data_IF_543814078637
#
_entry.id   IF_543814078637
#
_cell.length_a   1.000
_cell.length_b   1.000
_cell.length_c   1.000
_cell.angle_alpha   90.00
_cell.angle_beta   90.00
_cell.angle_gamma   90.00
#
_symmetry.space_group_name_H-M   'P 1'
#
loop_
_entity.id
_entity.type
_entity.pdbx_description
1 polymer ?
#
# COMPACT_ATOMS: atom_id res chain seq x y z
N UNK A 1 -13.44 43.85 15.89
CA UNK A 1 -14.17 43.07 14.57
C UNK A 1 -13.10 42.16 13.98
N UNK A 2 -13.87 40.93 14.38
CA UNK A 2 -13.25 39.78 13.35
C UNK A 2 -13.67 39.68 12.06
N UNK A 3 -13.22 40.12 11.24
CA UNK A 3 -13.18 40.01 10.05
C UNK A 3 -14.12 39.07 9.19
N UNK A 4 -15.04 39.11 8.52
CA UNK A 4 -16.11 38.17 8.45
C UNK A 4 -15.68 37.78 7.01
N UNK A 5 -14.64 38.15 6.26
CA UNK A 5 -14.05 38.19 5.26
C UNK A 5 -13.41 36.01 5.42
N UNK A 6 -12.50 36.66 6.33
CA UNK A 6 -11.45 35.30 6.84
C UNK A 6 -13.27 33.85 6.76
N UNK A 7 -13.68 33.80 7.32
CA UNK A 7 -15.01 33.19 7.71
C UNK A 7 -15.32 32.64 6.50
N UNK A 8 -15.86 33.11 5.64
CA UNK A 8 -16.34 33.22 4.40
C UNK A 8 -15.33 32.06 3.37
N UNK A 9 -13.90 32.52 3.23
CA UNK A 9 -13.07 32.02 2.50
C UNK A 9 -12.65 30.47 3.23
N UNK A 10 -12.78 30.61 4.55
CA UNK A 10 -12.95 29.12 5.01
C UNK A 10 -13.84 27.74 4.47
N UNK A 11 -15.05 28.34 4.76
CA UNK A 11 -16.49 27.63 3.72
C UNK A 11 -16.08 27.20 2.58
N UNK A 12 -15.86 28.50 1.97
CA UNK A 12 -15.75 27.96 0.52
C UNK A 12 -14.58 27.48 -0.16
N UNK A 13 -13.40 27.27 0.42
CA UNK A 13 -12.36 26.27 0.30
C UNK A 13 -12.62 25.07 0.84
N UNK A 14 -13.41 24.83 2.07
CA UNK A 14 -13.99 23.33 2.27
C UNK A 14 -15.15 22.86 1.59
N UNK A 15 -16.35 23.20 1.15
CA UNK A 15 -17.17 23.02 0.11
C UNK A 15 -16.56 22.95 -1.72
N UNK A 16 -15.49 24.00 -1.96
CA UNK A 16 -15.21 23.59 -2.58
C UNK A 16 -13.70 22.42 -3.33
N UNK A 17 -13.27 22.42 -2.13
CA UNK A 17 -12.06 21.55 -2.43
C UNK A 17 -13.06 19.89 -2.19
N UNK A 18 -14.23 19.83 -1.17
CA UNK A 18 -15.12 18.51 -1.06
C UNK A 18 -16.46 18.54 -2.37
N UNK A 19 -16.37 19.61 -3.10
CA UNK A 19 -17.25 19.17 -4.39
C UNK A 19 -16.33 19.02 -5.65
N UNK A 20 -14.98 18.71 -5.73
CA UNK A 20 -13.83 18.55 -6.85
C UNK A 20 -12.67 17.67 -6.27
N UNK A 21 -12.84 17.48 -5.22
CA UNK A 21 -11.46 16.24 -4.89
C UNK A 21 -12.32 14.98 -4.58
N UNK A 22 -12.63 14.23 -4.97
CA UNK A 22 -12.83 12.56 -4.34
C UNK A 22 -11.39 12.50 -3.40
N UNK A 23 -11.91 12.78 -2.08
CA UNK A 23 -11.01 12.80 -0.97
C UNK A 23 -10.83 11.24 -1.41
N UNK A 24 -9.48 10.66 -0.64
CA UNK A 24 -9.37 9.55 -0.78
C UNK A 24 -9.92 8.52 0.59
N UNK A 25 -10.46 7.79 0.85
CA UNK A 25 -10.87 7.03 1.57
C UNK A 25 -9.96 5.91 2.70
N UNK A 26 -9.39 5.84 3.72
CA UNK A 26 -8.91 4.87 3.88
C UNK A 26 -9.44 4.47 5.47
N UNK A 27 -9.70 2.89 5.36
CA UNK A 27 -10.50 2.02 6.38
C UNK A 27 -9.72 1.35 7.61
N UNK A 28 -8.43 0.98 7.11
CA UNK A 28 -7.29 0.36 8.32
C UNK A 28 -6.05 -0.22 7.17
N UNK A 29 -6.19 -0.67 5.79
CA UNK A 29 -5.88 -1.22 4.98
C UNK A 29 -4.03 -1.06 5.08
N UNK A 30 -3.06 -1.36 5.95
CA UNK A 30 -1.53 -1.26 6.10
C UNK A 30 -0.99 -1.03 4.75
N UNK A 31 -1.55 -2.31 3.87
CA UNK A 31 -1.03 -1.53 2.05
C UNK A 31 -1.46 -0.59 1.44
N UNK A 32 -2.45 -0.33 1.61
CA UNK A 32 -3.16 1.16 0.91
C UNK A 32 -2.64 2.34 1.97
N UNK A 33 -2.22 2.11 3.31
CA UNK A 33 -1.80 3.40 3.37
C UNK A 33 -0.59 4.28 3.07
N UNK A 34 0.14 3.81 2.29
CA UNK A 34 1.28 4.60 1.42
C UNK A 34 0.52 5.38 0.77
N UNK A 35 -0.06 4.56 -0.50
CA UNK A 35 -0.70 5.44 -1.41
C UNK A 35 -1.90 6.52 -0.84
N UNK A 36 -3.05 6.04 0.12
CA UNK A 36 -3.69 7.39 0.68
C UNK A 36 -3.19 8.08 1.42
N UNK A 37 -1.88 7.99 2.26
CA UNK A 37 -0.95 9.17 2.59
C UNK A 37 -0.24 10.49 1.63
N UNK A 38 0.13 9.46 0.77
CA UNK A 38 0.75 10.06 -0.38
C UNK A 38 -0.27 10.94 -1.19
N UNK A 39 -1.62 10.82 -1.22
CA UNK A 39 -2.27 11.40 -2.34
C UNK A 39 -2.64 12.26 -0.85
N UNK A 40 -3.25 12.08 0.45
CA UNK A 40 -4.04 13.22 1.28
C UNK A 40 -2.76 14.20 1.27
N UNK A 41 -1.23 13.66 1.48
CA UNK A 41 -0.38 15.13 1.49
C UNK A 41 -0.64 15.30 0.39
N UNK A 42 -0.48 15.27 -0.98
CA UNK A 42 -0.43 15.94 -1.55
C UNK A 42 -1.80 17.08 -2.30
N UNK A 43 -2.65 16.76 -2.03
CA UNK A 43 -4.15 17.02 -2.07
C UNK A 43 -4.45 18.32 -0.93
N UNK A 44 -4.15 17.78 0.04
CA UNK A 44 -4.16 18.60 1.39
C UNK A 44 -3.04 18.93 2.37
N UNK A 45 -2.55 18.21 2.70
CA UNK A 45 -1.37 18.19 4.07
C UNK A 45 -0.24 18.86 3.52
N UNK A 46 0.11 19.40 2.17
CA UNK A 46 1.36 20.16 1.76
C UNK A 46 0.78 21.19 1.11
N UNK A 47 -0.57 21.29 1.06
CA UNK A 47 -1.00 23.07 0.89
C UNK A 47 -0.73 23.93 1.70
N UNK A 48 -0.06 25.13 1.56
CA UNK A 48 0.15 25.93 2.79
C UNK A 48 -1.00 26.91 3.14
N UNK A 49 -1.94 27.14 2.12
CA UNK A 49 -3.09 28.16 1.91
C UNK A 49 -4.35 27.18 2.78
N UNK A 50 -4.00 25.72 3.18
CA UNK A 50 -5.01 25.41 4.32
C UNK A 50 -4.57 25.27 5.71
N UNK A 51 -5.39 25.75 6.73
CA UNK A 51 -4.67 25.69 8.06
C UNK A 51 -4.79 24.43 8.60
N UNK A 52 -3.97 23.86 9.52
CA UNK A 52 -3.66 23.28 10.14
C UNK A 52 -4.99 22.42 11.20
N UNK A 53 -5.67 23.21 11.74
CA UNK A 53 -7.38 22.58 12.00
C UNK A 53 -8.27 22.21 10.74
N UNK A 54 -8.37 22.87 9.83
CA UNK A 54 -8.98 22.36 8.74
C UNK A 54 -8.69 21.31 7.89
N UNK A 55 -6.92 20.89 7.60
CA UNK A 55 -6.37 19.37 7.49
C UNK A 55 -6.52 18.97 8.69
N UNK A 56 -6.95 18.53 9.31
CA UNK A 56 -7.30 17.67 10.37
C UNK A 56 -8.85 17.42 10.36
N UNK A 57 -9.76 18.22 10.39
CA UNK A 57 -11.48 18.20 9.76
C UNK A 57 -11.35 17.32 8.67
N UNK A 58 -10.61 17.78 7.44
CA UNK A 58 -10.38 16.52 6.36
C UNK A 58 -9.62 15.18 6.51
N UNK A 59 -8.98 15.25 7.26
CA UNK A 59 -8.19 13.97 7.30
C UNK A 59 -9.72 13.04 8.62
N UNK A 60 -10.02 13.65 9.10
CA UNK A 60 -11.32 12.95 9.93
C UNK A 60 -12.18 12.40 8.90
N UNK A 61 -12.46 13.17 7.79
CA UNK A 61 -13.51 12.83 7.10
C UNK A 61 -12.81 11.68 6.22
N UNK A 62 -11.93 12.13 5.62
CA UNK A 62 -11.25 10.51 5.08
C UNK A 62 -10.81 9.35 5.73
N UNK A 63 -11.19 9.32 6.78
CA UNK A 63 -10.69 7.96 7.64
C UNK A 63 -11.97 7.32 8.09
N UNK A 64 -11.79 5.99 7.84
CA UNK A 64 -13.04 5.11 8.32
C UNK A 64 -12.71 4.03 9.38
N UNK A 65 -14.09 3.70 10.02
CA UNK A 65 -13.57 2.10 10.70
C UNK A 65 -12.48 2.41 11.99
N UNK A 66 -11.66 1.56 12.25
CA UNK A 66 -10.07 1.52 12.78
C UNK A 66 -9.31 2.33 12.72
N UNK A 67 -9.28 3.06 11.30
CA UNK A 67 -8.25 4.21 10.81
C UNK A 67 -9.15 5.79 11.86
N UNK A 68 -10.16 5.50 11.71
CA UNK A 68 -10.82 7.02 12.51
C UNK A 68 -10.81 6.77 14.15
N UNK A 69 -10.84 5.00 14.10
CA UNK A 69 -11.03 5.13 15.76
C UNK A 69 -10.01 5.64 16.86
N UNK A 70 -8.44 5.35 15.93
CA UNK A 70 -6.91 5.76 16.20
C UNK A 70 -7.05 6.88 16.80
N UNK A 71 -7.52 8.04 16.28
CA UNK A 71 -7.40 9.77 16.75
C UNK A 71 -8.74 10.15 16.94
N UNK A 72 -9.66 9.11 17.16
CA UNK A 72 -11.36 9.73 17.55
C UNK A 72 -11.47 10.73 18.68
N UNK A 73 -10.72 10.33 19.72
CA UNK A 73 -10.30 11.35 20.85
C UNK A 73 -9.36 12.78 20.97
N UNK A 74 -9.10 12.92 19.76
CA UNK A 74 -8.05 14.46 19.21
C UNK A 74 -9.50 15.05 18.79
N UNK A 75 -9.63 16.38 19.90
CA UNK A 75 -10.48 17.55 19.48
C UNK A 75 -10.02 18.52 17.88
N UNK A 76 -10.56 18.47 17.21
CA UNK A 76 -10.13 19.02 16.09
C UNK A 76 -9.39 20.46 15.81
N UNK A 77 -7.87 20.66 16.30
CA UNK A 77 -7.25 21.86 16.36
C UNK A 77 -6.18 21.85 15.63
N UNK A 78 -5.75 22.89 15.32
CA UNK A 78 -4.23 22.98 14.20
C UNK A 78 -3.02 22.01 15.05
N UNK A 79 -2.89 22.16 16.67
CA UNK A 79 -2.00 21.48 17.51
C UNK A 79 -1.96 20.16 17.55
N UNK A 80 -3.37 19.46 17.24
CA UNK A 80 -3.59 18.75 17.63
C UNK A 80 -3.39 17.93 15.99
N UNK A 81 -3.31 18.15 14.66
CA UNK A 81 -2.97 17.84 13.40
C UNK A 81 -2.29 16.72 13.39
N UNK A 82 -0.66 17.52 13.64
CA UNK A 82 0.63 16.34 13.51
C UNK A 82 0.48 15.31 14.65
N UNK A 83 -0.30 15.68 16.01
CA UNK A 83 -0.27 14.61 16.42
C UNK A 83 -1.24 13.08 16.16
N UNK A 84 -2.17 13.57 15.62
CA UNK A 84 -2.94 12.50 14.56
C UNK A 84 -2.18 11.74 13.67
N UNK A 85 -1.50 12.95 12.92
CA UNK A 85 -0.67 12.12 11.53
C UNK A 85 0.57 11.38 12.12
N UNK A 86 1.11 11.70 13.10
CA UNK A 86 2.39 10.72 13.62
C UNK A 86 1.48 9.04 14.63
N UNK A 87 0.73 9.36 15.11
CA UNK A 87 -0.59 8.32 15.41
C UNK A 87 -0.53 7.40 14.13
N UNK A 88 -1.15 7.82 12.64
CA UNK A 88 -1.41 6.75 11.68
C UNK A 88 -0.24 6.04 11.19
N UNK A 89 0.82 6.94 11.23
CA UNK A 89 1.70 6.46 10.61
C UNK A 89 2.80 4.98 11.69
N UNK A 90 1.93 5.73 12.96
CA UNK A 90 2.98 4.72 13.83
C UNK A 90 2.29 3.52 13.60
N UNK A 91 0.52 3.59 13.42
CA UNK A 91 0.16 2.40 13.43
C UNK A 91 -0.16 1.71 12.13
N UNK A 92 -0.14 2.74 11.35
CA UNK A 92 -0.62 1.90 9.47
C UNK A 92 0.84 1.84 8.07
N UNK A 93 2.20 3.24 8.49
CA UNK A 93 3.20 3.38 7.78
C UNK A 93 4.34 2.06 8.49
N UNK A 94 4.09 0.97 9.15
CA UNK A 94 5.31 -0.07 9.44
C UNK A 94 5.68 -1.09 8.34
N UNK A 95 6.98 -0.83 7.75
CA UNK A 95 7.16 -1.34 6.80
C UNK A 95 8.09 -2.93 7.32
N UNK A 96 7.83 -3.00 8.42
CA UNK A 96 8.44 -4.34 8.64
C UNK A 96 6.89 -5.33 8.64
N UNK A 97 6.05 -5.22 9.53
CA UNK A 97 4.35 -5.63 9.24
C UNK A 97 3.96 -6.06 7.74
N UNK A 98 4.29 -4.68 7.11
CA UNK A 98 3.88 -5.13 5.64
C UNK A 98 4.27 -5.57 4.95
N UNK A 99 6.00 -5.87 5.10
CA UNK A 99 6.70 -7.03 4.14
C UNK A 99 6.58 -7.93 4.90
N UNK A 100 5.80 -8.49 6.28
CA UNK A 100 5.63 -9.60 6.99
C UNK A 100 4.38 -10.10 6.16
N UNK A 101 3.44 -9.31 6.10
CA UNK A 101 2.23 -9.59 5.39
C UNK A 101 2.62 -9.81 3.77
N UNK A 102 2.59 -8.93 3.20
CA UNK A 102 2.91 -9.26 1.64
C UNK A 102 4.02 -10.67 1.68
N UNK A 103 5.19 -11.35 2.46
CA UNK A 103 5.23 -12.15 2.53
C UNK A 103 4.73 -13.58 3.11
N UNK A 104 4.12 -13.07 4.00
CA UNK A 104 2.74 -14.35 3.75
C UNK A 104 1.31 -14.29 3.00
N UNK A 105 1.33 -13.05 2.31
CA UNK A 105 0.26 -13.58 1.14
C UNK A 105 0.83 -14.76 0.01
N UNK A 106 2.08 -13.99 -0.23
CA UNK A 106 2.70 -14.69 -1.59
C UNK A 106 3.26 -16.12 -1.18
N UNK A 107 3.51 -16.57 0.05
CA UNK A 107 3.61 -18.08 0.55
C UNK A 107 2.59 -18.70 0.60
N UNK A 108 0.86 -18.12 0.87
CA UNK A 108 -0.06 -18.17 0.67
C UNK A 108 -0.85 -18.70 -0.23
N UNK A 109 0.07 -18.01 -1.28
CA UNK A 109 -0.53 -18.11 -2.84
C UNK A 109 -1.12 -20.00 -3.43
N UNK A 110 -2.38 -20.17 -4.07
CA UNK A 110 -2.83 -21.16 -4.05
C UNK A 110 -2.02 -21.94 -5.43
N UNK A 111 -1.33 -22.93 -5.66
CA UNK A 111 -0.38 -23.88 -6.57
C UNK A 111 -1.61 -23.77 -7.40
N UNK A 112 -1.19 -23.11 -8.97
CA UNK A 112 -1.21 -23.23 -9.89
C UNK A 112 -1.86 -25.28 -10.90
N UNK A 113 -2.92 -25.33 -11.13
CA UNK A 113 -2.88 -26.75 -11.59
C UNK A 113 -2.28 -27.10 -12.61
N UNK A 114 -2.23 -28.39 -12.36
CA UNK A 114 -1.35 -29.12 -13.27
C UNK A 114 -0.76 -29.01 -14.97
N UNK A 115 -2.33 -28.55 -15.31
CA UNK A 115 -2.32 -28.20 -16.72
C UNK A 115 -2.36 -26.77 -17.06
N UNK A 116 -1.70 -25.99 -16.19
CA UNK A 116 -1.06 -24.86 -16.71
C UNK A 116 -2.55 -23.34 -17.03
N UNK A 117 -3.91 -24.00 -16.44
CA UNK A 117 -5.02 -23.05 -16.58
C UNK A 117 -4.80 -21.88 -16.18
N UNK A 118 -4.17 -21.76 -15.04
CA UNK A 118 -4.35 -20.26 -14.13
C UNK A 118 -2.63 -20.22 -13.82
N UNK A 119 -2.07 -20.42 -15.09
CA UNK A 119 -0.67 -20.24 -14.81
C UNK A 119 -0.84 -18.25 -15.08
N UNK A 120 -1.24 -17.69 -15.79
CA UNK A 120 -1.41 -16.66 -15.94
C UNK A 120 -2.17 -15.38 -14.45
N UNK A 121 -2.97 -16.21 -14.05
CA UNK A 121 -3.82 -15.89 -12.95
C UNK A 121 -2.42 -15.40 -11.45
N UNK A 122 -1.79 -16.99 -11.76
CA UNK A 122 -0.65 -16.84 -10.41
C UNK A 122 0.26 -15.45 -10.77
N UNK A 123 0.78 -15.64 -11.60
CA UNK A 123 1.87 -15.27 -12.34
C UNK A 123 1.69 -13.46 -12.71
N UNK A 124 0.54 -13.22 -12.86
CA UNK A 124 -0.28 -11.80 -12.55
C UNK A 124 0.13 -11.13 -10.74
N UNK A 125 -0.78 -12.25 -9.79
CA UNK A 125 -0.78 -12.60 -8.73
C UNK A 125 0.82 -12.16 -8.09
N UNK A 126 1.56 -13.13 -7.95
CA UNK A 126 3.04 -13.58 -7.91
C UNK A 126 3.59 -11.99 -8.70
N UNK A 127 3.51 -11.11 -9.63
CA UNK A 127 3.65 -9.88 -9.84
C UNK A 127 3.44 -8.72 -9.60
N UNK A 128 2.37 -8.67 -9.08
CA UNK A 128 1.67 -7.57 -8.08
C UNK A 128 2.23 -7.56 -7.13
N UNK A 129 2.41 -8.99 -5.86
CA UNK A 129 2.38 -8.58 -4.59
C UNK A 129 3.84 -8.78 -5.10
N UNK A 130 5.16 -9.40 -5.41
CA UNK A 130 6.28 -8.95 -5.26
C UNK A 130 6.64 -7.31 -5.61
N UNK A 131 6.35 -6.85 -6.90
CA UNK A 131 6.27 -5.30 -7.24
C UNK A 131 6.23 -4.51 -5.74
N UNK A 132 5.11 -4.68 -5.21
CA UNK A 132 4.76 -4.53 -3.39
C UNK A 132 5.57 -4.59 -1.73
N UNK A 133 6.16 -6.50 -2.67
CA UNK A 133 7.07 -6.79 -1.47
C UNK A 133 8.25 -5.96 -1.73
N UNK A 134 9.15 -5.44 -2.84
CA UNK A 134 10.34 -4.95 -3.29
C UNK A 134 10.23 -3.19 -3.03
N UNK A 135 9.18 -2.79 -2.89
CA UNK A 135 9.06 -1.46 -2.41
C UNK A 135 9.72 -0.50 -1.85
N UNK A 136 10.32 -0.76 -0.67
CA UNK A 136 11.22 -0.64 0.59
C UNK A 136 12.38 -1.20 0.47
N UNK A 137 12.04 -2.52 0.11
CA UNK A 137 14.06 -3.33 0.28
C UNK A 137 13.58 -4.41 -0.49
N UNK A 138 15.29 -4.76 -1.42
CA UNK A 138 14.87 -5.72 -1.98
C UNK A 138 14.81 -7.10 -1.84
N UNK A 139 14.61 -8.08 -2.95
CA UNK A 139 14.53 -9.47 -2.28
C UNK A 139 15.63 -10.37 -2.31
N UNK A 140 16.79 -9.76 -2.20
CA UNK A 140 18.04 -10.42 -2.22
C UNK A 140 18.71 -11.82 -1.59
N UNK A 141 18.32 -11.49 -0.38
CA UNK A 141 18.26 -12.57 0.87
C UNK A 141 16.72 -13.76 0.69
N UNK A 142 15.91 -13.26 -0.24
CA UNK A 142 14.42 -14.13 0.10
C UNK A 142 14.68 -15.58 -0.89
N UNK A 143 15.80 -16.14 -1.26
CA UNK A 143 15.81 -17.76 -1.75
C UNK A 143 14.49 -18.38 -1.25
N UNK A 144 14.27 -18.46 -0.08
CA UNK A 144 13.20 -19.14 0.61
C UNK A 144 11.73 -19.26 0.44
N UNK A 145 11.33 -17.71 -0.04
CA UNK A 145 10.13 -17.60 -0.50
C UNK A 145 10.22 -17.81 -2.57
N UNK A 146 11.38 -17.39 -2.75
CA UNK A 146 10.97 -17.76 -4.48
C UNK A 146 11.08 -19.71 -4.39
N UNK A 147 11.90 -20.08 -3.47
CA UNK A 147 11.28 -21.75 -3.61
C UNK A 147 10.28 -22.27 -3.31
N UNK A 148 9.89 -21.62 -2.51
CA UNK A 148 7.81 -21.61 -2.57
C UNK A 148 7.03 -21.45 -3.29
N UNK A 149 7.51 -20.02 -3.96
CA UNK A 149 6.94 -19.75 -5.47
C UNK A 149 6.87 -20.62 -6.55
N UNK A 150 8.33 -21.22 -6.52
CA UNK A 150 8.40 -21.85 -7.46
C UNK A 150 8.24 -23.21 -7.94
N UNK A 151 7.61 -23.74 -6.07
CA UNK A 151 6.93 -24.96 -6.33
C UNK A 151 5.54 -24.62 -6.35
N UNK A 152 4.74 -23.59 -6.38
CA UNK A 152 3.40 -23.43 -6.75
C UNK A 152 3.52 -23.32 -8.18
N UNK A 153 4.28 -23.36 -8.98
CA UNK A 153 4.34 -23.80 -10.58
C UNK A 153 3.94 -25.52 -10.80
N UNK A 154 2.86 -25.09 -12.56
CA UNK A 154 2.87 -26.36 -12.69
C UNK A 154 4.56 -26.94 -13.14
N UNK A 155 4.71 -28.52 -12.80
CA UNK A 155 5.98 -29.72 -12.99
C UNK A 155 6.54 -28.77 -14.73
N UNK A 156 6.15 -29.10 -15.79
CA UNK A 156 6.51 -28.48 -17.26
C UNK A 156 7.23 -27.09 -17.18
N UNK A 157 6.29 -26.54 -16.45
CA UNK A 157 6.97 -24.65 -16.23
C UNK A 157 8.23 -24.30 -15.87
N UNK A 158 8.35 -25.64 -14.15
CA UNK A 158 9.71 -25.64 -13.43
C UNK A 158 10.79 -26.02 -14.19
N UNK A 159 10.50 -27.12 -14.81
CA UNK A 159 11.26 -28.09 -15.94
C UNK A 159 12.02 -27.06 -16.76
N UNK A 160 11.33 -25.41 -17.15
CA UNK A 160 12.23 -24.92 -18.45
C UNK A 160 12.84 -24.03 -17.36
N UNK A 161 12.32 -23.73 -16.33
CA UNK A 161 12.92 -23.44 -15.57
C UNK A 161 14.15 -22.97 -15.59
N UNK A 162 14.49 -24.67 -14.58
CA UNK A 162 15.82 -25.52 -14.34
C UNK A 162 16.72 -25.80 -15.30
N UNK A 163 16.14 -25.79 -16.58
CA UNK A 163 16.34 -25.74 -17.85
C UNK A 163 17.43 -24.95 -18.28
N UNK A 164 16.37 -23.64 -18.23
CA UNK A 164 16.97 -22.06 -18.35
C UNK A 164 18.02 -21.85 -17.21
N UNK A 165 18.55 -21.97 -16.11
CA UNK A 165 19.06 -21.80 -15.08
C UNK A 165 20.26 -22.87 -14.87
N UNK A 166 20.81 -23.75 -15.82
CA UNK A 166 21.48 -24.48 -15.47
C UNK A 166 21.05 -25.27 -14.21
N UNK A 167 20.32 -25.62 -13.91
CA UNK A 167 19.77 -26.55 -12.38
C UNK A 167 20.27 -26.03 -11.46
N UNK A 168 20.26 -24.27 -11.35
CA UNK A 168 20.33 -23.68 -10.26
C UNK A 168 18.84 -23.28 -9.37
N UNK A 169 18.85 -23.54 -8.28
CA UNK A 169 17.39 -23.70 -7.49
C UNK A 169 17.53 -22.69 -6.50
N UNK A 170 18.02 -21.57 -6.48
CA UNK A 170 18.07 -20.24 -5.58
C UNK A 170 18.21 -19.51 -6.23
N UNK A 171 16.62 -19.41 -6.57
CA UNK A 171 15.81 -17.94 -7.53
C UNK A 171 15.42 -17.32 -5.92
N UNK A 172 15.71 -15.55 -6.44
CA UNK A 172 14.84 -14.67 -5.76
C UNK A 172 13.26 -14.46 -6.20
N UNK A 173 12.40 -14.41 -5.50
CA UNK A 173 11.25 -13.99 -6.02
C UNK A 173 10.96 -13.18 -7.23
N UNK A 174 11.86 -12.02 -7.40
CA UNK A 174 11.99 -11.03 -8.74
C UNK A 174 12.63 -12.04 -9.89
N UNK A 175 14.18 -12.79 -9.57
CA UNK A 175 14.49 -13.46 -10.09
C UNK A 175 13.61 -14.01 -11.29
N UNK A 176 12.87 -15.10 -10.17
CA UNK A 176 11.58 -15.84 -10.71
C UNK A 176 10.39 -15.26 -11.51
N UNK A 177 10.35 -14.33 -11.55
CA UNK A 177 8.92 -13.81 -12.17
C UNK A 177 9.84 -12.82 -13.36
N UNK A 178 11.29 -12.71 -13.91
CA UNK A 178 11.32 -12.28 -15.07
C UNK A 178 12.03 -14.02 -15.50
N UNK A 179 12.41 -14.76 -15.34
CA UNK A 179 12.29 -15.94 -15.77
C UNK A 179 10.76 -16.52 -16.56
N UNK A 180 9.85 -16.07 -16.07
CA UNK A 180 8.08 -16.46 -15.97
C UNK A 180 7.82 -15.68 -17.40
N UNK A 181 8.48 -14.28 -17.43
CA UNK A 181 8.36 -13.39 -18.75
C UNK A 181 8.44 -14.09 -19.86
N UNK A 182 9.85 -14.55 -19.93
CA UNK A 182 10.41 -15.39 -21.34
C UNK A 182 10.20 -16.70 -21.75
N UNK A 183 9.27 -17.19 -20.84
CA UNK A 183 8.61 -18.70 -20.88
C UNK A 183 6.84 -18.59 -21.91
#
# INVERSE_FOLDING_TARGET
>A
MIDQSSRNLCNFVDASLLSKVDLPMFSCSILEFPEFWERFSTLIGNKPHIDDATKFSLLKFSLKGKALHCIQGLPITSANYHIAVDILKTHFDDRVTTRHVLFSKLASLPPCDPTGKELQVLYNQMYALIRQFCTYEDDSKEYGLGAILLNKLPRHVRSRIYDKTNNQTNLTPTALIRLLTDI
#
